data_IF_491545689507
#
_entry.id   IF_491545689507
#
_cell.length_a   1.000
_cell.length_b   1.000
_cell.length_c   1.000
_cell.angle_alpha   90.00
_cell.angle_beta   90.00
_cell.angle_gamma   90.00
#
_symmetry.space_group_name_H-M   'P 1'
#
loop_
_entity.id
_entity.type
_entity.pdbx_description
1 polymer ?
#
# COMPACT_ATOMS: atom_id res chain seq x y z
N UNK A 1 -10.01 -45.94 -0.11
CA UNK A 1 -9.76 -45.59 1.40
C UNK A 1 -9.40 -46.98 2.41
N UNK A 2 -9.96 -47.93 2.70
CA UNK A 2 -9.61 -48.76 4.06
C UNK A 2 -7.38 -48.86 3.70
N UNK A 3 -7.74 -49.41 2.62
CA UNK A 3 -6.37 -50.07 1.99
C UNK A 3 -5.43 -49.09 2.52
N UNK A 4 -5.42 -47.97 2.39
CA UNK A 4 -4.86 -46.73 2.56
C UNK A 4 -4.49 -46.18 4.66
N UNK A 5 -5.31 -46.65 4.89
CA UNK A 5 -5.57 -46.37 6.27
C UNK A 5 -5.26 -47.59 7.18
N UNK A 6 -4.96 -48.65 6.60
CA UNK A 6 -4.56 -49.65 7.07
C UNK A 6 -3.33 -49.87 6.73
N UNK A 7 -2.25 -49.87 5.82
CA UNK A 7 -0.87 -49.28 5.49
C UNK A 7 -0.64 -48.78 6.18
N UNK A 8 -1.63 -47.15 6.29
CA UNK A 8 -0.80 -46.07 7.16
C UNK A 8 -0.95 -46.34 8.72
N UNK A 9 -1.82 -47.59 9.29
CA UNK A 9 -1.71 -47.86 10.49
C UNK A 9 -0.96 -48.85 10.67
N UNK A 10 -0.26 -49.90 10.07
CA UNK A 10 0.31 -50.31 9.70
C UNK A 10 2.06 -49.76 10.35
N UNK A 11 2.02 -48.95 9.10
CA UNK A 11 3.30 -48.22 9.36
C UNK A 11 3.83 -47.70 10.82
N UNK A 12 2.24 -46.77 11.64
CA UNK A 12 2.86 -46.47 12.70
C UNK A 12 2.62 -47.41 13.66
N UNK A 13 2.40 -48.35 14.06
CA UNK A 13 2.58 -49.43 14.54
C UNK A 13 4.13 -50.17 14.82
N UNK A 14 4.82 -50.32 13.35
CA UNK A 14 6.01 -50.91 13.16
C UNK A 14 7.03 -49.85 13.91
N UNK A 15 7.23 -48.58 13.84
CA UNK A 15 8.06 -47.62 13.92
C UNK A 15 8.09 -46.23 14.45
N UNK A 16 7.11 -46.42 16.08
CA UNK A 16 6.07 -45.40 16.75
C UNK A 16 6.93 -44.57 17.13
N UNK A 17 8.72 -44.05 17.11
CA UNK A 17 9.15 -43.21 17.51
C UNK A 17 9.65 -42.78 16.32
N UNK A 18 9.67 -42.89 14.75
CA UNK A 18 10.56 -42.62 14.22
C UNK A 18 9.09 -41.62 13.97
N UNK A 19 7.85 -42.19 13.99
CA UNK A 19 6.74 -41.27 13.20
C UNK A 19 6.28 -40.40 14.44
N UNK A 20 6.43 -40.48 15.62
CA UNK A 20 6.63 -38.83 16.52
C UNK A 20 7.09 -38.04 16.31
N UNK A 21 8.50 -38.54 16.18
CA UNK A 21 9.78 -37.47 15.63
C UNK A 21 9.18 -36.56 13.98
N UNK A 22 8.75 -37.21 13.36
CA UNK A 22 8.23 -36.56 12.00
C UNK A 22 7.65 -36.09 12.28
N UNK A 23 6.39 -36.41 13.16
CA UNK A 23 5.14 -35.63 13.11
C UNK A 23 5.08 -34.51 14.02
N UNK A 24 6.66 -34.77 15.01
CA UNK A 24 6.51 -33.39 15.88
C UNK A 24 7.70 -32.65 14.97
N UNK A 25 8.61 -32.99 13.80
CA UNK A 25 9.28 -32.13 13.50
C UNK A 25 7.82 -31.41 12.06
N UNK A 26 7.09 -32.33 11.57
CA UNK A 26 6.18 -31.35 10.40
C UNK A 26 5.42 -30.21 11.58
N UNK A 27 5.07 -30.52 12.48
CA UNK A 27 4.39 -29.47 13.69
C UNK A 27 5.30 -28.65 14.11
N UNK A 28 6.39 -28.80 14.17
CA UNK A 28 7.68 -27.62 14.45
C UNK A 28 7.39 -26.79 13.25
N UNK A 29 8.10 -27.28 12.08
CA UNK A 29 8.22 -26.45 10.75
C UNK A 29 7.04 -25.48 10.53
N UNK A 30 5.66 -26.07 10.81
CA UNK A 30 4.53 -25.77 10.63
C UNK A 30 4.09 -23.94 11.86
N UNK A 31 4.53 -24.61 12.92
CA UNK A 31 4.90 -23.22 13.67
C UNK A 31 5.62 -22.78 13.44
N UNK A 32 7.01 -22.82 12.94
CA UNK A 32 7.60 -21.59 13.06
C UNK A 32 7.36 -20.96 11.33
N UNK A 33 6.60 -21.84 10.52
CA UNK A 33 6.08 -20.69 9.41
C UNK A 33 5.25 -19.87 9.94
N UNK A 34 4.29 -20.66 10.66
CA UNK A 34 2.78 -19.56 10.57
C UNK A 34 2.89 -18.55 12.18
N UNK A 35 3.83 -19.13 13.31
CA UNK A 35 4.12 -18.35 14.82
C UNK A 35 4.19 -17.03 14.17
N UNK A 36 4.07 -15.96 15.34
CA UNK A 36 3.76 -14.67 15.56
C UNK A 36 5.28 -14.13 14.79
N UNK A 37 6.25 -14.85 14.86
CA UNK A 37 7.60 -14.55 14.82
C UNK A 37 7.84 -15.05 13.47
N UNK A 38 7.03 -15.85 12.66
CA UNK A 38 7.56 -16.53 11.69
C UNK A 38 7.69 -15.86 10.44
N UNK A 39 8.35 -16.73 9.45
CA UNK A 39 9.19 -15.92 8.03
C UNK A 39 7.76 -15.04 7.14
N UNK A 40 6.84 -15.75 7.22
CA UNK A 40 5.48 -15.27 6.23
C UNK A 40 4.91 -14.06 6.76
N UNK A 41 4.91 -13.85 8.32
CA UNK A 41 4.60 -12.08 8.55
C UNK A 41 5.58 -11.85 8.46
N UNK A 42 7.22 -11.34 8.60
CA UNK A 42 7.99 -11.02 8.60
C UNK A 42 8.46 -10.29 7.01
N UNK A 43 8.10 -11.63 6.17
CA UNK A 43 7.92 -11.09 4.99
C UNK A 43 6.70 -9.70 4.30
N UNK A 44 5.76 -10.10 4.36
CA UNK A 44 4.54 -9.14 4.36
C UNK A 44 4.81 -7.84 5.47
N UNK A 45 5.52 -7.94 6.40
CA UNK A 45 5.78 -6.82 7.26
C UNK A 45 6.95 -6.12 6.35
N UNK A 46 7.71 -6.38 5.67
CA UNK A 46 8.83 -6.15 5.20
C UNK A 46 8.62 -4.91 3.64
N UNK A 47 7.16 -6.05 2.86
CA UNK A 47 6.60 -5.75 1.77
C UNK A 47 6.03 -3.96 2.34
N UNK A 48 4.84 -4.49 3.52
CA UNK A 48 4.01 -3.33 4.19
C UNK A 48 5.25 -2.09 4.42
N UNK A 49 6.01 -2.19 5.22
CA UNK A 49 6.79 -1.33 4.96
C UNK A 49 7.66 -0.17 3.88
N UNK A 50 7.94 -1.46 3.01
CA UNK A 50 8.24 -0.41 1.73
C UNK A 50 7.54 0.60 1.22
N UNK A 51 5.94 -0.09 1.17
CA UNK A 51 5.38 0.49 0.43
C UNK A 51 4.53 1.62 1.22
N UNK A 52 4.53 1.75 2.80
CA UNK A 52 4.78 2.73 3.50
C UNK A 52 5.65 3.84 3.55
N UNK A 53 6.89 3.34 3.01
CA UNK A 53 8.28 4.69 3.04
C UNK A 53 7.69 5.26 1.71
N UNK A 54 7.40 4.44 0.16
CA UNK A 54 7.38 5.08 -0.78
C UNK A 54 5.98 6.27 -0.94
N UNK A 55 4.82 5.66 0.11
CA UNK A 55 3.78 6.56 -0.05
C UNK A 55 4.07 7.33 0.75
N UNK A 56 5.42 7.50 1.73
CA UNK A 56 5.25 8.36 2.65
C UNK A 56 6.39 9.90 1.92
N UNK A 57 6.99 9.11 0.88
CA UNK A 57 8.03 9.66 0.01
C UNK A 57 7.53 10.66 -0.99
N UNK A 58 6.02 10.20 -1.28
CA UNK A 58 4.77 10.43 -2.57
C UNK A 58 4.42 11.80 -1.84
N UNK A 59 3.81 12.09 -0.48
CA UNK A 59 3.13 12.26 -0.15
C UNK A 59 4.08 13.95 0.40
N UNK A 60 4.99 13.75 1.00
CA UNK A 60 6.23 14.98 1.38
C UNK A 60 6.68 15.29 0.00
N UNK A 61 6.59 15.00 -1.09
CA UNK A 61 6.80 15.22 -2.52
C UNK A 61 5.57 16.53 -2.48
N UNK A 62 4.88 15.81 -2.55
CA UNK A 62 3.30 16.47 -2.71
C UNK A 62 2.77 17.85 -2.11
N UNK A 63 3.41 17.60 -0.42
CA UNK A 63 3.37 18.72 0.06
C UNK A 63 4.37 19.89 -0.34
N UNK A 64 5.88 19.20 -0.99
CA UNK A 64 6.34 20.71 -1.29
C UNK A 64 6.11 20.99 -2.59
N UNK A 65 4.84 20.49 -3.54
CA UNK A 65 4.62 21.16 -4.66
C UNK A 65 3.10 21.84 -4.38
N UNK A 66 2.72 21.16 -3.48
CA UNK A 66 0.93 22.53 -3.03
C UNK A 66 1.88 23.63 -2.63
N UNK A 67 3.19 23.61 -1.16
CA UNK A 67 3.52 24.68 -0.79
C UNK A 67 4.10 25.72 -2.36
N UNK A 68 4.55 25.54 -2.93
CA UNK A 68 5.20 26.01 -4.28
C UNK A 68 3.77 26.58 -4.63
N UNK A 69 2.80 25.81 -5.02
CA UNK A 69 1.39 26.41 -5.43
C UNK A 69 1.30 27.23 -4.80
N UNK A 70 0.90 27.28 -3.63
CA UNK A 70 0.11 28.65 -3.00
C UNK A 70 0.98 29.21 -2.63
N UNK A 71 2.32 29.13 -2.78
CA UNK A 71 2.88 30.54 -2.58
C UNK A 71 2.89 31.36 -3.89
N UNK A 72 2.90 31.08 -4.90
CA UNK A 72 1.91 31.26 -6.57
C UNK A 72 1.34 31.97 -6.44
N UNK A 73 0.08 31.25 -5.93
CA UNK A 73 -1.49 31.57 -5.58
C UNK A 73 -1.16 33.21 -5.32
N UNK A 74 -0.39 32.98 -3.70
CA UNK A 74 -0.18 34.27 -3.15
C UNK A 74 -0.02 35.60 -4.23
N UNK A 75 0.47 35.09 -4.97
CA UNK A 75 1.59 36.39 -5.73
C UNK A 75 0.46 37.21 -6.05
N UNK A 76 0.09 38.40 -6.36
CA UNK A 76 -1.42 39.66 -6.31
C UNK A 76 -1.56 38.89 -7.98
N UNK A 77 -0.53 39.39 -8.85
CA UNK A 77 -0.58 38.94 -10.51
C UNK A 77 -1.19 37.45 -10.62
N UNK A 78 -0.56 36.71 -9.66
CA UNK A 78 -1.51 35.09 -10.02
C UNK A 78 -3.07 35.27 -9.75
N UNK A 79 -3.47 35.88 -8.80
CA UNK A 79 -4.58 35.79 -8.23
C UNK A 79 -5.30 36.68 -9.55
N UNK A 80 -5.04 37.78 -9.60
CA UNK A 80 -6.03 38.34 -10.69
C UNK A 80 -5.86 37.43 -11.61
N UNK A 81 -4.77 37.20 -12.36
CA UNK A 81 -5.19 36.22 -13.49
C UNK A 81 -5.77 35.17 -14.09
N UNK A 82 -5.86 34.37 -12.58
CA UNK A 82 -7.03 33.23 -12.60
C UNK A 82 -8.23 34.03 -12.43
N UNK A 83 -8.42 34.67 -11.55
CA UNK A 83 -10.00 35.44 -11.26
C UNK A 83 -10.30 36.26 -12.77
N UNK A 84 -9.50 36.69 -13.76
CA UNK A 84 -10.03 36.90 -15.03
C UNK A 84 -9.89 35.70 -16.02
N UNK A 85 -9.46 34.79 -15.84
CA UNK A 85 -9.16 33.83 -17.24
C UNK A 85 -10.19 32.78 -16.59
N UNK A 86 -10.28 32.51 -15.49
CA UNK A 86 -11.28 31.57 -14.49
C UNK A 86 -12.82 31.98 -14.48
N UNK A 87 -13.10 32.86 -14.02
CA UNK A 87 -14.25 33.67 -13.51
C UNK A 87 -14.84 34.86 -14.56
N UNK A 88 -13.89 35.07 -15.12
CA UNK A 88 -14.26 36.83 -15.98
C UNK A 88 -14.21 37.57 -14.92
N UNK A 89 -14.07 37.77 -13.64
CA UNK A 89 -13.77 38.59 -13.11
C UNK A 89 -12.82 40.00 -13.62
N UNK A 90 -13.83 41.38 -13.79
CA UNK A 90 -13.19 42.62 -13.87
C UNK A 90 -12.88 44.08 -13.00
N UNK A 91 -11.57 44.97 -12.83
CA UNK A 91 -12.25 45.91 -12.36
C UNK A 91 -13.22 46.77 -12.34
N UNK A 92 -13.39 47.57 -11.83
CA UNK A 92 -14.74 48.87 -12.04
C UNK A 92 -13.65 50.04 -12.82
N UNK A 93 -15.11 50.26 -14.26
CA UNK A 93 -14.80 50.26 -14.59
C UNK A 93 -13.99 50.43 -16.11
N UNK A 94 -13.43 48.64 -16.30
CA UNK A 94 -13.26 47.78 -17.39
C UNK A 94 -14.48 47.14 -18.12
N UNK A 95 -14.50 47.28 -19.31
CA UNK A 95 -15.49 46.28 -20.46
C UNK A 95 -14.66 45.20 -20.88
N UNK A 96 -15.69 44.15 -20.58
CA UNK A 96 -15.16 42.92 -21.12
C UNK A 96 -16.23 42.12 -21.80
N UNK A 97 -15.35 41.90 -22.72
CA UNK A 97 -15.73 40.52 -24.10
C UNK A 97 -15.70 39.80 -24.01
N UNK A 98 -16.77 38.92 -23.87
CA UNK A 98 -16.43 37.73 -24.28
C UNK A 98 -17.36 36.99 -25.69
N UNK A 99 -16.72 36.87 -26.36
CA UNK A 99 -16.17 35.91 -27.68
C UNK A 99 -16.75 34.33 -27.55
N UNK A 100 -17.81 34.25 -28.52
CA UNK A 100 -18.63 32.59 -28.80
C UNK A 100 -18.65 32.35 -29.72
N UNK A 101 -17.33 31.38 -30.05
CA UNK A 101 -17.11 31.06 -31.61
C UNK A 101 -18.90 30.10 -32.05
N UNK A 102 -19.53 30.42 -33.00
CA UNK A 102 -20.92 30.63 -33.84
C UNK A 102 -20.95 28.68 -34.17
#
# INVERSE_FOLDING_TARGET
MKNIVNSVWEYIRENPKKVFFQVGFVLFVIWMLFDDLGIVKRIRMQAENRVLHERLKQQQQKILENEERIQNAKKPDSIEKAAREKYNFRKQGETLFIIRDQ
#
